data_IF_669930827340
#
_entry.id   IF_669930827340
#
_cell.length_a   1.000
_cell.length_b   1.000
_cell.length_c   1.000
_cell.angle_alpha   90.00
_cell.angle_beta   90.00
_cell.angle_gamma   90.00
#
_symmetry.space_group_name_H-M   'P 1'
#
loop_
_entity.id
_entity.type
_entity.pdbx_description
1 polymer ?
#
# COMPACT_ATOMS: atom_id res chain seq x y z
N UNK A 1 5.82 -4.28 5.28
CA UNK A 1 4.45 -3.67 5.97
C UNK A 1 4.30 -2.85 6.76
N UNK A 2 4.74 -3.23 8.32
CA UNK A 2 4.58 -2.54 9.52
C UNK A 2 4.15 -1.18 10.22
N UNK A 3 5.38 -0.80 9.54
CA UNK A 3 6.40 0.66 10.56
C UNK A 3 5.67 1.71 9.06
N UNK A 4 5.73 1.04 8.06
CA UNK A 4 5.79 2.24 6.97
C UNK A 4 4.29 2.61 6.49
N UNK A 5 3.62 1.72 6.57
CA UNK A 5 1.91 2.64 6.27
C UNK A 5 1.45 3.06 7.53
N UNK A 6 1.51 2.97 9.03
CA UNK A 6 1.23 3.84 9.98
C UNK A 6 1.92 4.73 9.72
N UNK A 7 3.44 5.26 9.28
CA UNK A 7 3.68 6.20 9.62
C UNK A 7 2.77 7.40 8.22
N UNK A 8 2.76 6.65 7.19
CA UNK A 8 2.44 7.06 6.21
C UNK A 8 0.27 7.29 6.59
N UNK A 9 -0.18 6.77 7.47
CA UNK A 9 -1.27 7.20 7.55
C UNK A 9 -1.82 8.00 8.76
N UNK A 10 -0.52 8.33 9.61
CA UNK A 10 -0.28 9.57 10.63
C UNK A 10 -0.09 10.88 9.29
N UNK A 11 0.87 10.63 8.79
CA UNK A 11 1.05 12.22 8.15
C UNK A 11 0.13 12.90 7.19
N UNK A 12 -0.36 11.63 6.30
CA UNK A 12 -1.30 11.86 4.79
C UNK A 12 -3.00 12.33 5.52
N UNK A 13 -3.31 11.36 6.58
CA UNK A 13 -4.72 11.09 6.78
C UNK A 13 -5.18 9.85 5.62
N UNK A 14 -4.22 9.61 4.74
CA UNK A 14 -5.03 8.26 3.87
C UNK A 14 -4.65 7.32 4.94
N UNK A 15 -5.96 6.14 4.56
CA UNK A 15 -6.00 4.80 5.17
C UNK A 15 -7.12 4.01 4.29
N UNK A 16 -6.19 2.53 4.79
CA UNK A 16 -6.91 1.42 4.18
C UNK A 16 -8.68 1.67 4.15
N UNK A 17 -9.07 1.69 5.71
CA UNK A 17 -10.54 2.09 5.90
C UNK A 17 -11.27 3.34 5.24
N UNK A 18 -10.41 4.27 4.13
CA UNK A 18 -11.07 5.69 4.21
C UNK A 18 -10.95 5.21 2.31
N UNK A 19 -10.17 3.94 1.71
CA UNK A 19 -9.96 3.60 0.44
C UNK A 19 -8.66 4.44 0.36
N UNK A 20 -8.28 5.42 0.93
CA UNK A 20 -7.13 6.31 0.17
C UNK A 20 -5.86 5.51 0.14
N UNK A 21 -5.80 4.80 1.00
CA UNK A 21 -4.92 3.94 0.78
C UNK A 21 -4.65 2.67 0.15
N UNK A 22 -3.51 2.40 -0.64
CA UNK A 22 -3.85 0.99 -1.31
C UNK A 22 -2.50 0.08 -1.35
N UNK A 23 -2.51 -1.01 -0.65
CA UNK A 23 -1.58 -1.87 -0.65
C UNK A 23 -0.85 -2.34 -1.97
N UNK A 24 0.01 -2.51 -2.25
CA UNK A 24 0.68 -3.34 -3.10
C UNK A 24 1.72 -3.76 -2.81
N UNK A 25 1.74 -5.67 -3.04
CA UNK A 25 2.58 -6.66 -2.13
C UNK A 25 3.42 -6.84 -3.23
N UNK A 26 4.82 -5.79 -3.40
CA UNK A 26 5.27 -5.88 -4.30
C UNK A 26 7.02 -6.25 -3.66
N UNK A 27 7.25 -6.39 -2.32
CA UNK A 27 8.39 -6.62 -1.36
C UNK A 27 8.61 -5.42 -1.16
N UNK A 28 8.79 -3.89 -1.67
CA UNK A 28 9.79 -2.76 -1.76
C UNK A 28 8.91 -1.60 -0.60
N UNK A 29 10.07 -0.82 -0.14
CA UNK A 29 9.63 -0.37 0.90
C UNK A 29 9.63 1.42 -0.02
N UNK A 30 8.49 1.47 -0.38
CA UNK A 30 8.51 2.42 -1.17
C UNK A 30 6.70 2.50 -0.89
N UNK A 31 6.37 4.56 -1.28
CA UNK A 31 4.92 4.88 -1.48
C UNK A 31 5.20 5.96 -2.78
N UNK A 32 3.97 5.63 -3.18
CA UNK A 32 3.61 6.79 -4.35
C UNK A 32 2.41 7.43 -3.97
N UNK A 33 2.73 8.51 -3.82
CA UNK A 33 1.55 9.67 -3.42
C UNK A 33 0.79 10.22 -4.63
N UNK A 34 -0.12 10.40 -4.52
CA UNK A 34 -1.16 10.90 -6.03
C UNK A 34 -2.47 11.89 -5.60
N UNK A 35 -2.31 13.17 -6.26
CA UNK A 35 -3.04 13.85 -6.15
C UNK A 35 -4.33 13.86 -7.08
N UNK A 36 -5.40 12.93 -6.82
CA UNK A 36 -6.68 13.17 -7.78
C UNK A 36 -6.65 14.41 -8.44
N UNK A 37 -6.85 16.02 -7.39
CA UNK A 37 -7.50 17.07 -8.16
C UNK A 37 -6.42 17.48 -9.68
N UNK A 38 -5.23 17.19 -9.38
CA UNK A 38 -3.81 17.39 -10.28
C UNK A 38 -3.55 16.39 -11.44
N UNK A 39 -3.55 15.50 -10.95
CA UNK A 39 -3.29 13.92 -11.92
C UNK A 39 -1.78 13.43 -11.68
N UNK A 40 -0.81 14.13 -10.57
CA UNK A 40 0.01 14.10 -10.32
C UNK A 40 0.60 13.63 -9.46
N UNK A 41 1.20 12.25 -9.53
CA UNK A 41 2.24 11.34 -8.58
C UNK A 41 3.20 11.42 -8.65
N UNK A 42 3.99 11.79 -7.01
CA UNK A 42 5.28 11.28 -6.61
C UNK A 42 5.82 10.18 -6.02
N UNK A 43 6.80 9.22 -6.64
CA UNK A 43 6.47 7.98 -5.87
C UNK A 43 8.21 8.22 -5.32
N UNK A 44 8.07 8.33 -3.71
CA UNK A 44 9.49 7.79 -2.60
C UNK A 44 9.95 6.92 -2.43
N UNK A 45 11.11 6.03 -2.36
CA UNK A 45 11.25 5.06 -2.07
C UNK A 45 12.64 5.35 -0.66
N UNK A 46 12.06 4.48 0.38
CA UNK A 46 13.68 4.01 1.04
C UNK A 46 14.98 4.00 0.35
N UNK A 47 16.03 4.33 1.30
CA UNK A 47 17.32 4.03 0.72
C UNK A 47 18.09 2.83 1.73
N UNK A 48 18.39 2.28 1.02
CA UNK A 48 18.98 1.06 2.12
C UNK A 48 20.18 1.49 2.85
N UNK A 49 21.04 2.56 1.82
CA UNK A 49 22.29 2.71 2.30
C UNK A 49 21.94 3.92 3.82
N UNK A 50 20.51 4.33 3.92
CA UNK A 50 20.45 5.23 4.76
C UNK A 50 20.83 4.42 6.31
N UNK A 51 20.84 3.34 6.31
CA UNK A 51 20.93 2.31 7.44
C UNK A 51 22.18 2.33 8.23
N UNK A 52 23.12 2.33 6.80
CA UNK A 52 24.89 2.46 7.44
C UNK A 52 25.21 3.89 7.50
N UNK A 53 24.82 4.88 6.94
CA UNK A 53 25.26 6.27 6.96
C UNK A 53 24.37 6.43 8.36
N UNK A 54 23.54 6.14 8.75
CA UNK A 54 23.05 5.78 10.49
C UNK A 54 23.82 5.33 11.18
N UNK A 55 24.17 4.69 11.36
CA UNK A 55 25.56 3.40 12.14
C UNK A 55 26.87 4.16 11.87
N UNK A 56 27.06 4.94 10.66
CA UNK A 56 28.46 5.52 10.98
C UNK A 56 28.23 6.90 11.41
N UNK A 57 27.49 7.63 11.57
CA UNK A 57 27.20 9.12 12.21
C UNK A 57 27.39 8.83 13.62
N UNK A 58 26.77 7.95 14.43
CA UNK A 58 26.57 7.12 15.93
C UNK A 58 27.44 5.84 15.87
N UNK A 59 28.51 5.73 15.94
CA UNK A 59 29.26 4.91 16.16
C UNK A 59 29.43 4.11 17.51
N UNK A 60 29.42 5.25 18.36
CA UNK A 60 29.42 5.00 20.00
C UNK A 60 28.02 4.02 20.94
N UNK A 61 27.34 4.28 19.50
CA UNK A 61 25.85 3.88 20.32
C UNK A 61 25.17 2.57 20.33
N UNK A 62 25.37 1.78 21.26
CA UNK A 62 25.57 -0.09 20.94
C UNK A 62 23.66 -0.54 20.32
N UNK A 63 23.52 0.32 20.72
CA UNK A 63 21.68 0.67 20.07
C UNK A 63 21.45 0.89 18.62
N UNK A 64 21.14 0.07 18.16
CA UNK A 64 21.17 0.28 16.79
C UNK A 64 19.95 0.95 16.09
N UNK A 65 18.92 0.72 16.96
CA UNK A 65 17.49 1.10 16.30
C UNK A 65 17.94 2.74 17.13
N UNK A 66 18.51 2.77 18.24
CA UNK A 66 18.54 4.24 19.17
C UNK A 66 19.53 4.78 18.23
N UNK A 67 20.38 4.75 17.80
CA UNK A 67 21.48 5.21 16.58
C UNK A 67 20.87 5.16 15.60
N UNK A 68 20.33 4.67 14.44
CA UNK A 68 19.36 5.26 13.50
C UNK A 68 18.02 6.29 13.86
N UNK A 69 17.52 6.11 14.74
CA UNK A 69 16.57 7.40 15.40
C UNK A 69 17.27 8.62 15.54
N UNK A 70 18.34 8.56 16.14
CA UNK A 70 19.31 10.08 16.24
C UNK A 70 19.44 10.57 14.69
N UNK A 71 20.22 9.63 13.65
CA UNK A 71 20.06 9.66 12.67
C UNK A 71 19.57 10.22 11.37
N UNK A 72 17.78 10.02 11.75
CA UNK A 72 16.96 9.94 10.70
C UNK A 72 16.49 11.43 11.02
N UNK A 73 16.71 11.92 12.38
CA UNK A 73 16.59 13.29 12.67
C UNK A 73 17.31 14.52 11.95
N UNK A 74 18.43 14.02 11.86
CA UNK A 74 19.25 15.29 11.26
C UNK A 74 19.75 15.11 10.23
N UNK A 75 19.62 13.54 9.40
CA UNK A 75 19.87 13.40 8.08
C UNK A 75 19.09 14.02 6.91
N UNK A 76 19.34 14.91 5.48
CA UNK A 76 18.92 15.49 5.09
C UNK A 76 17.69 14.02 4.20
N UNK A 77 16.61 14.78 3.79
CA UNK A 77 15.68 13.47 2.89
C UNK A 77 16.42 12.95 1.93
N UNK A 78 17.14 13.55 0.86
CA UNK A 78 17.60 13.14 0.06
C UNK A 78 19.12 11.76 -0.08
N UNK A 79 19.51 11.56 1.41
CA UNK A 79 20.25 10.46 1.88
C UNK A 79 19.14 9.40 2.51
N UNK A 80 17.80 9.93 2.89
CA UNK A 80 17.12 9.05 3.61
C UNK A 80 16.11 8.10 2.01
N UNK A 81 15.68 8.94 1.37
CA UNK A 81 15.10 8.48 0.24
C UNK A 81 15.22 9.20 -1.27
N UNK A 82 14.63 8.40 -2.15
CA UNK A 82 14.78 9.04 -3.86
C UNK A 82 13.42 9.14 -3.83
N UNK A 83 13.41 10.16 -4.39
CA UNK A 83 11.87 10.61 -5.25
C UNK A 83 12.05 10.69 -6.85
N UNK A 84 11.04 10.03 -7.52
CA UNK A 84 10.68 10.61 -8.62
C UNK A 84 9.06 11.08 -9.31
N UNK A 85 8.85 11.74 -9.78
CA UNK A 85 7.83 11.91 -10.43
C UNK A 85 7.18 10.33 -11.43
N UNK A 86 5.90 10.32 -11.28
CA UNK A 86 5.26 8.96 -11.41
C UNK A 86 3.99 9.23 -11.90
N UNK A 87 3.09 8.18 -13.34
CA UNK A 87 2.36 8.46 -13.46
C UNK A 87 1.26 7.16 -12.93
N UNK A 88 0.15 7.42 -12.06
CA UNK A 88 -0.07 6.25 -11.40
C UNK A 88 -1.78 5.97 -11.92
N UNK A 89 -1.98 4.75 -12.48
CA UNK A 89 -3.02 4.35 -13.03
C UNK A 89 -4.19 3.77 -12.07
N UNK A 90 -5.10 5.05 -11.61
CA UNK A 90 -6.16 3.86 -10.38
C UNK A 90 -7.26 3.79 -11.60
N UNK A 91 -7.67 2.57 -11.28
CA UNK A 91 -9.14 2.09 -11.96
C UNK A 91 -10.49 2.52 -10.98
N UNK A 92 -11.60 2.44 -11.95
CA UNK A 92 -12.94 3.07 -10.82
C UNK A 92 -12.92 2.36 -9.62
N UNK A 93 -12.75 0.69 -9.50
CA UNK A 93 -12.66 0.40 -8.30
C UNK A 93 -12.08 0.65 -7.31
N UNK A 94 -10.59 0.99 -7.75
CA UNK A 94 -9.84 1.63 -6.71
C UNK A 94 -10.20 2.59 -6.06
N UNK A 95 -10.98 3.60 -7.12
CA UNK A 95 -11.30 4.95 -6.88
C UNK A 95 -11.83 5.36 -5.05
N UNK A 96 -11.01 6.70 -4.10
CA UNK A 96 -11.95 6.25 -2.71
C UNK A 96 -13.07 7.14 -3.17
N UNK A 97 -14.15 6.73 -2.06
CA UNK A 97 -15.71 7.07 -1.91
C UNK A 97 -16.33 5.80 -1.93
N UNK A 98 -17.73 6.23 -2.22
CA UNK A 98 -18.49 5.57 -2.13
C UNK A 98 -18.45 3.88 -2.87
N UNK A 99 -19.17 2.89 -2.61
CA UNK A 99 -19.12 1.80 -3.88
C UNK A 99 -19.72 2.28 -5.26
N UNK A 100 -19.32 1.78 -5.84
CA UNK A 100 -19.83 1.76 -6.98
C UNK A 100 -20.67 0.59 -7.53
N UNK A 101 -20.58 -0.47 -7.11
CA UNK A 101 -21.35 -1.82 -7.30
C UNK A 101 -21.50 -2.24 -5.89
N UNK A 102 -22.33 -3.45 -5.91
CA UNK A 102 -22.45 -4.19 -5.34
C UNK A 102 -23.25 -5.71 -5.58
N UNK A 103 -22.76 -7.15 -5.75
CA UNK A 103 -23.66 -7.88 -6.72
C UNK A 103 -23.37 -8.71 -5.17
N UNK A 104 -24.28 -10.06 -5.79
CA UNK A 104 -24.25 -11.53 -5.53
C UNK A 104 -23.70 -12.30 -5.81
N UNK A 105 -22.07 -13.07 -5.22
CA UNK A 105 -21.60 -14.37 -5.98
C UNK A 105 -22.79 -15.18 -6.34
N UNK A 106 -22.99 -15.90 -7.42
CA UNK A 106 -23.87 -17.22 -7.99
C UNK A 106 -23.33 -18.31 -7.30
N UNK A 107 -21.94 -18.67 -6.80
CA UNK A 107 -21.66 -19.73 -6.33
C UNK A 107 -21.79 -19.56 -4.47
N UNK A 108 -21.06 -18.46 -3.85
CA UNK A 108 -21.32 -19.02 -2.39
C UNK A 108 -22.26 -17.89 -1.78
N UNK A 109 -23.20 -17.21 -2.50
CA UNK A 109 -23.82 -15.83 -1.88
C UNK A 109 -23.53 -14.47 -1.60
N UNK A 110 -22.04 -14.44 -0.80
CA UNK A 110 -21.84 -13.32 -0.64
C UNK A 110 -21.38 -12.27 -1.35
N UNK A 111 -21.49 -11.02 -1.02
CA UNK A 111 -21.38 -9.79 -1.89
C UNK A 111 -20.06 -9.71 -1.73
N UNK A 112 -20.20 -9.13 -2.81
CA UNK A 112 -18.59 -8.31 -4.21
C UNK A 112 -19.48 -6.93 -4.22
N UNK A 113 -18.22 -6.44 -4.08
CA UNK A 113 -18.33 -4.71 -3.91
C UNK A 113 -17.42 -4.25 -4.55
N UNK A 114 -17.39 -2.70 -5.31
CA UNK A 114 -16.87 -2.39 -6.18
C UNK A 114 -15.75 -2.98 -7.55
N UNK A 115 -16.82 -3.75 -8.13
CA UNK A 115 -16.62 -4.60 -9.61
C UNK A 115 -15.65 -4.96 -9.28
N UNK A 116 -15.40 -6.04 -8.38
CA UNK A 116 -14.09 -7.00 -7.71
C UNK A 116 -14.89 -8.56 -8.24
N UNK A 117 -15.95 -8.34 -9.20
CA UNK A 117 -16.29 -9.69 -9.50
C UNK A 117 -16.07 -10.11 -10.60
N UNK A 118 -15.80 -11.30 -11.37
CA UNK A 118 -15.22 -11.72 -12.07
C UNK A 118 -16.87 -12.84 -13.25
N UNK A 119 -16.81 -12.15 -13.99
CA UNK A 119 -17.82 -12.15 -15.28
C UNK A 119 -18.06 -13.43 -15.82
N UNK A 120 -18.90 -14.63 -15.33
CA UNK A 120 -18.64 -15.68 -16.19
C UNK A 120 -20.41 -15.81 -16.66
N UNK A 121 -20.75 -16.94 -18.03
CA UNK A 121 -22.26 -17.47 -18.22
C UNK A 121 -23.06 -16.98 -17.50
N UNK A 122 -22.75 -18.01 -16.49
CA UNK A 122 -23.93 -18.18 -14.65
C UNK A 122 -24.08 -17.19 -13.91
N UNK A 123 -23.33 -15.72 -14.18
CA UNK A 123 -23.80 -14.56 -13.76
C UNK A 123 -22.60 -14.24 -12.96
N UNK A 124 -22.26 -13.39 -11.80
CA UNK A 124 -21.09 -12.52 -11.22
C UNK A 124 -20.55 -13.57 -10.48
N UNK A 125 -18.98 -14.04 -10.49
CA UNK A 125 -18.43 -14.51 -9.15
C UNK A 125 -17.77 -14.11 -8.27
N UNK A 126 -17.41 -14.32 -7.03
CA UNK A 126 -16.15 -13.13 -6.43
C UNK A 126 -14.98 -14.14 -6.92
N UNK A 127 -13.51 -13.62 -6.54
CA UNK A 127 -12.09 -13.65 -6.71
C UNK A 127 -12.38 -15.42 -6.48
N UNK A 128 -12.79 -15.52 -4.88
CA UNK A 128 -12.10 -17.05 -4.61
C UNK A 128 -12.72 -18.15 -5.44
N UNK A 129 -14.50 -17.66 -5.21
CA UNK A 129 -15.17 -18.71 -6.36
C UNK A 129 -14.61 -18.96 -7.87
N UNK A 130 -13.89 -18.23 -8.36
CA UNK A 130 -13.41 -17.81 -9.45
C UNK A 130 -11.72 -18.79 -9.40
N UNK A 131 -11.41 -19.23 -8.46
CA UNK A 131 -10.13 -20.11 -8.60
C UNK A 131 -8.61 -18.97 -8.35
N UNK A 132 -9.02 -17.71 -7.89
CA UNK A 132 -8.17 -16.65 -7.30
C UNK A 132 -8.39 -16.16 -5.84
N UNK A 133 -8.65 -17.37 -5.18
CA UNK A 133 -8.44 -17.49 -3.58
C UNK A 133 -7.31 -17.13 -3.17
N UNK A 134 -7.09 -16.85 -2.03
CA UNK A 134 -5.87 -17.03 -1.10
C UNK A 134 -5.89 -17.96 -0.42
N UNK A 135 -7.13 -18.57 -0.25
CA UNK A 135 -7.29 -19.79 0.91
C UNK A 135 -8.25 -21.01 0.17
N UNK A 136 -8.03 -22.01 0.85
CA UNK A 136 -8.80 -22.92 0.45
C UNK A 136 -9.88 -23.34 1.50
N UNK A 137 -11.14 -24.11 1.46
CA UNK A 137 -11.82 -24.48 1.84
C UNK A 137 -11.62 -25.96 2.64
N UNK A 138 -11.16 -25.84 3.68
CA UNK A 138 -11.00 -26.83 4.31
C UNK A 138 -12.02 -28.32 4.74
N UNK A 139 -12.77 -29.05 4.11
CA UNK A 139 -14.07 -29.87 4.40
C UNK A 139 -14.96 -29.20 4.33
N UNK A 140 -16.24 -29.99 3.98
CA UNK A 140 -17.37 -29.42 4.42
C UNK A 140 -18.39 -30.63 5.53
#
# INVERSE_FOLDING_TARGET
>A
DRCATDAVQSVTGCSLGKRSMKFMDYGKMAASFYNLKTDQAIRVVAKEGARDTAKAMFPDMEDKYAAQLEAYKVMPDSELFTTMPVRVSLPPEDMPGRPLSRVVCVKCGEHVQDMREISTPDGPVCKPCGGQGYYEQVGR
#
